data_IF_387745176244
#
_entry.id   IF_387745176244
#
_cell.length_a   1.000
_cell.length_b   1.000
_cell.length_c   1.000
_cell.angle_alpha   90.00
_cell.angle_beta   90.00
_cell.angle_gamma   90.00
#
_symmetry.space_group_name_H-M   'P 1'
#
loop_
_entity.id
_entity.type
_entity.pdbx_description
1 polymer ?
#
# COMPACT_ATOMS: atom_id res chain seq x y z
N UNK A 1 -30.79 3.69 -5.15
CA UNK A 1 -30.48 4.46 -6.50
C UNK A 1 -29.75 3.02 -7.19
N UNK A 2 -30.09 3.17 -8.61
CA UNK A 2 -29.79 2.13 -9.40
C UNK A 2 -27.86 2.37 -9.51
N UNK A 3 -26.97 1.18 -9.05
CA UNK A 3 -26.14 1.18 -9.21
C UNK A 3 -25.74 0.68 -10.70
N UNK A 4 -25.80 1.42 -11.98
CA UNK A 4 -25.74 0.98 -13.08
C UNK A 4 -24.25 1.36 -13.81
N UNK A 5 -23.56 2.63 -13.17
CA UNK A 5 -22.42 3.29 -13.40
C UNK A 5 -21.40 3.52 -12.55
N UNK A 6 -20.80 2.63 -11.74
CA UNK A 6 -20.05 2.56 -10.54
C UNK A 6 -19.42 1.25 -10.64
N UNK A 7 -19.59 0.31 -11.35
CA UNK A 7 -19.40 -1.40 -11.38
C UNK A 7 -18.47 -1.41 -12.12
N UNK A 8 -16.76 -1.57 -11.64
CA UNK A 8 -15.82 -2.11 -12.32
C UNK A 8 -14.35 -1.36 -12.29
N UNK A 9 -14.21 -0.45 -11.55
CA UNK A 9 -13.03 0.30 -11.61
C UNK A 9 -12.09 -0.43 -10.99
N UNK A 10 -12.09 -1.68 -9.98
CA UNK A 10 -10.99 -2.21 -9.35
C UNK A 10 -10.90 -3.74 -10.35
N UNK A 11 -11.89 -4.02 -11.47
CA UNK A 11 -11.27 -4.67 -12.08
C UNK A 11 -10.69 -4.55 -13.24
N UNK A 12 -10.05 -3.06 -13.73
CA UNK A 12 -9.37 -2.53 -14.67
C UNK A 12 -8.12 -2.73 -14.34
N UNK A 13 -7.56 -2.72 -13.07
CA UNK A 13 -6.68 -3.19 -12.25
C UNK A 13 -6.11 -4.39 -12.36
N UNK A 14 -7.02 -5.60 -12.49
CA UNK A 14 -7.03 -6.76 -11.78
C UNK A 14 -5.83 -7.67 -13.23
N UNK A 15 -5.85 -7.37 -14.26
CA UNK A 15 -4.85 -8.08 -14.90
C UNK A 15 -3.64 -7.67 -14.90
N UNK A 16 -3.46 -6.78 -14.75
CA UNK A 16 -2.13 -5.92 -14.16
C UNK A 16 -1.26 -6.77 -13.34
N UNK A 17 -2.29 -6.23 -11.98
CA UNK A 17 -1.85 -7.16 -10.42
C UNK A 17 -1.48 -8.21 -10.68
N UNK A 18 -2.27 -9.36 -11.27
CA UNK A 18 -1.72 -10.69 -11.88
C UNK A 18 -0.79 -10.66 -12.03
N UNK A 19 -0.14 -9.93 -13.48
CA UNK A 19 0.80 -9.81 -14.36
C UNK A 19 1.73 -9.74 -13.24
N UNK A 20 1.86 -8.62 -12.71
CA UNK A 20 2.72 -7.85 -11.46
C UNK A 20 3.22 -9.47 -10.48
N UNK A 21 1.81 -9.89 -9.65
CA UNK A 21 2.29 -10.57 -8.79
C UNK A 21 3.15 -12.21 -9.72
N UNK A 22 2.81 -12.61 -10.52
CA UNK A 22 3.50 -13.29 -11.02
C UNK A 22 5.18 -13.06 -11.71
N UNK A 23 5.29 -11.95 -11.99
CA UNK A 23 6.55 -11.32 -11.97
C UNK A 23 7.45 -11.25 -10.90
N UNK A 24 6.60 -10.89 -10.09
CA UNK A 24 7.44 -10.69 -8.91
C UNK A 24 7.50 -11.81 -7.83
N UNK A 25 6.48 -13.11 -7.96
CA UNK A 25 6.80 -14.08 -7.91
C UNK A 25 7.82 -15.14 -8.39
N UNK A 26 7.73 -14.83 -9.93
CA UNK A 26 9.28 -15.74 -10.23
C UNK A 26 10.69 -15.28 -9.92
N UNK A 27 10.66 -13.98 -10.18
CA UNK A 27 11.83 -12.61 -9.17
C UNK A 27 12.00 -13.45 -7.77
N UNK A 28 11.30 -13.46 -7.05
CA UNK A 28 11.55 -14.02 -5.45
C UNK A 28 11.90 -15.57 -5.64
N UNK A 29 11.04 -16.35 -6.64
CA UNK A 29 11.65 -17.75 -6.66
C UNK A 29 12.81 -18.20 -7.26
N UNK A 30 13.15 -17.58 -8.22
CA UNK A 30 14.68 -17.54 -8.32
C UNK A 30 16.13 -16.50 -7.99
N UNK A 31 15.46 -16.43 -6.65
CA UNK A 31 16.31 -15.56 -5.86
C UNK A 31 17.54 -16.54 -5.08
N UNK A 32 18.44 -16.03 -4.70
CA UNK A 32 18.86 -17.44 -3.66
C UNK A 32 18.93 -17.37 -2.82
N UNK A 33 17.95 -16.41 -2.33
CA UNK A 33 17.35 -16.61 -0.77
C UNK A 33 16.40 -17.06 -0.67
N UNK A 34 15.51 -17.48 -1.39
CA UNK A 34 14.16 -18.63 -1.57
C UNK A 34 14.47 -19.72 -1.38
N UNK A 35 16.05 -20.50 -2.08
CA UNK A 35 15.97 -21.37 -2.27
C UNK A 35 15.93 -22.65 -1.27
N UNK A 36 15.12 -23.53 -1.47
CA UNK A 36 14.16 -24.21 -0.44
C UNK A 36 13.30 -23.52 0.83
N UNK A 37 12.90 -22.43 0.61
CA UNK A 37 11.80 -22.17 0.98
C UNK A 37 10.77 -21.58 0.93
N UNK A 38 9.67 -21.56 2.10
CA UNK A 38 8.12 -20.90 1.04
C UNK A 38 8.39 -19.18 0.77
N UNK A 39 7.30 -19.47 -0.36
CA UNK A 39 6.86 -17.59 -0.50
C UNK A 39 5.69 -17.88 -0.79
N UNK A 40 5.44 -16.91 0.60
CA UNK A 40 3.98 -16.01 0.36
C UNK A 40 4.45 -15.00 0.76
N UNK A 41 3.18 -14.26 0.21
CA UNK A 41 2.76 -12.27 0.00
C UNK A 41 1.67 -11.90 -0.66
N UNK A 42 1.32 -10.58 -0.60
CA UNK A 42 0.17 -10.44 -1.36
C UNK A 42 0.58 -9.18 -2.35
N UNK A 43 0.76 -9.92 -3.17
CA UNK A 43 0.57 -8.96 -4.70
C UNK A 43 0.05 -7.55 -4.53
N UNK A 44 -1.42 -7.67 -4.30
CA UNK A 44 -2.13 -6.39 -4.42
C UNK A 44 -2.24 -5.56 -3.53
N UNK A 45 -1.50 -5.82 -2.20
CA UNK A 45 -1.37 -5.07 -1.10
C UNK A 45 0.16 -4.30 -1.45
N UNK A 46 1.28 -5.05 -2.26
CA UNK A 46 2.63 -4.19 -3.29
C UNK A 46 2.39 -3.60 -3.61
N UNK A 47 1.30 -3.81 -4.81
CA UNK A 47 0.83 -2.66 -6.08
C UNK A 47 0.02 -1.43 -5.17
N UNK A 48 -0.91 -2.04 -4.03
CA UNK A 48 -1.00 -0.56 -3.41
C UNK A 48 -0.32 0.31 -2.76
N UNK A 49 0.40 -0.60 -2.12
CA UNK A 49 1.92 0.59 -1.52
C UNK A 49 2.67 1.17 -2.93
N UNK A 50 2.92 0.43 -3.92
CA UNK A 50 3.21 1.37 -5.11
C UNK A 50 2.76 2.25 -5.30
N UNK A 51 1.31 2.14 -5.77
CA UNK A 51 0.73 3.13 -6.44
C UNK A 51 0.24 4.00 -5.60
N UNK A 52 -0.02 4.24 -4.12
CA UNK A 52 0.35 5.52 -3.46
C UNK A 52 1.36 5.69 -3.11
N UNK A 53 2.56 5.44 -3.30
CA UNK A 53 3.59 5.80 -3.69
C UNK A 53 3.89 6.71 -4.77
N UNK A 54 3.38 6.79 -5.96
CA UNK A 54 3.32 7.08 -7.38
C UNK A 54 2.64 8.48 -7.28
N UNK A 55 1.19 8.77 -6.25
CA UNK A 55 0.88 9.99 -5.99
C UNK A 55 1.55 11.15 -5.90
N UNK A 56 2.52 10.69 -5.22
CA UNK A 56 4.15 11.73 -4.53
C UNK A 56 5.04 11.43 -5.42
N UNK A 57 5.16 11.06 -6.40
CA UNK A 57 6.11 10.74 -7.61
C UNK A 57 6.33 11.58 -8.67
N UNK A 58 7.42 12.04 -9.21
CA UNK A 58 6.76 12.48 -10.69
C UNK A 58 8.12 12.11 -11.41
N UNK A 59 7.97 12.51 -12.70
CA UNK A 59 8.30 12.48 -13.69
C UNK A 59 9.24 10.84 -13.94
N UNK A 60 10.48 10.23 -14.35
CA UNK A 60 10.94 9.49 -14.00
C UNK A 60 10.68 8.20 -13.04
N UNK A 61 10.71 8.81 -11.98
CA UNK A 61 10.15 8.06 -10.65
C UNK A 61 8.57 7.17 -11.00
N UNK A 62 7.83 8.42 -11.36
CA UNK A 62 6.43 7.91 -11.30
C UNK A 62 6.44 7.15 -12.54
N UNK A 63 6.95 6.78 -13.53
CA UNK A 63 7.29 6.57 -14.84
C UNK A 63 7.68 4.66 -14.02
N UNK A 64 8.79 4.84 -13.76
CA UNK A 64 9.20 3.60 -13.43
C UNK A 64 8.33 2.95 -12.11
N UNK A 65 7.90 3.54 -11.38
CA UNK A 65 6.54 2.65 -10.60
C UNK A 65 5.51 2.05 -11.45
N UNK A 66 4.97 2.95 -12.43
CA UNK A 66 3.71 2.70 -13.44
C UNK A 66 4.06 1.88 -13.98
N UNK A 67 5.61 1.82 -14.73
CA UNK A 67 5.67 0.50 -15.83
C UNK A 67 5.82 -0.83 -15.21
N UNK A 68 6.40 -1.42 -13.95
CA UNK A 68 6.34 -1.64 -12.64
C UNK A 68 5.89 -2.62 -12.71
N UNK A 69 4.29 -2.04 -12.60
CA UNK A 69 2.90 -2.52 -12.17
C UNK A 69 2.16 -2.62 -13.78
N UNK A 70 2.89 -2.84 -14.78
CA UNK A 70 2.08 -2.39 -15.61
C UNK A 70 0.73 -1.71 -16.23
N UNK A 71 0.77 -0.55 -15.42
CA UNK A 71 0.10 0.46 -15.36
C UNK A 71 0.08 1.53 -16.37
N UNK A 72 1.28 1.67 -17.72
CA UNK A 72 1.95 2.83 -18.61
C UNK A 72 0.66 2.97 -19.74
N UNK A 73 -0.30 2.61 -19.69
CA UNK A 73 -1.61 2.52 -20.32
C UNK A 73 -3.12 3.76 -20.16
N UNK A 74 -2.02 3.47 -18.22
CA UNK A 74 -3.69 3.95 -17.41
C UNK A 74 -3.63 5.07 -17.35
N UNK A 75 -4.53 6.39 -16.77
CA UNK A 75 -4.82 7.27 -16.58
C UNK A 75 -4.19 7.19 -14.23
N UNK A 76 -3.52 7.98 -13.84
CA UNK A 76 -3.57 7.90 -12.80
C UNK A 76 -4.91 8.02 -11.58
N UNK A 77 -5.84 8.94 -12.06
CA UNK A 77 -6.90 9.04 -11.49
C UNK A 77 -7.81 7.66 -11.79
N UNK A 78 -7.64 6.35 -12.98
CA UNK A 78 -8.23 5.88 -12.99
C UNK A 78 -7.50 4.79 -12.61
N UNK A 79 -6.23 4.50 -11.98
CA UNK A 79 -5.62 3.21 -11.10
C UNK A 79 -6.08 4.30 -9.23
N UNK A 80 -6.09 5.31 -9.38
CA UNK A 80 -6.06 5.39 -8.24
C UNK A 80 -7.65 5.10 -7.42
N UNK A 81 -8.92 5.40 -8.91
CA UNK A 81 -10.33 5.40 -8.29
C UNK A 81 -10.72 3.71 -8.09
N UNK A 82 -9.63 2.92 -8.68
CA UNK A 82 -9.71 1.34 -8.82
C UNK A 82 -9.18 0.66 -7.62
N UNK A 83 -7.93 1.31 -6.99
CA UNK A 83 -7.75 1.09 -5.31
C UNK A 83 -8.77 1.42 -4.46
N UNK A 84 -9.09 2.71 -4.15
CA UNK A 84 -10.71 3.03 -3.65
C UNK A 84 -11.43 1.96 -3.67
N UNK A 85 -12.12 2.05 -5.36
CA UNK A 85 -12.82 1.07 -5.24
C UNK A 85 -12.85 -0.90 -4.72
N UNK A 86 -11.28 -1.01 -4.72
CA UNK A 86 -10.49 -2.30 -4.31
C UNK A 86 -11.20 -2.66 -3.12
N UNK A 87 -10.44 -1.35 -2.36
CA UNK A 87 -10.46 -1.38 -0.79
C UNK A 87 -12.18 -0.80 0.07
N UNK A 88 -12.85 -0.32 -0.86
CA UNK A 88 -13.89 -0.23 -0.61
C UNK A 88 -15.19 -1.95 -1.02
N UNK A 89 -14.84 -2.55 -1.50
CA UNK A 89 -15.47 -3.74 -2.06
C UNK A 89 -15.24 -4.95 -0.89
N UNK A 90 -13.68 -4.88 -0.37
CA UNK A 90 -13.17 -5.73 0.88
C UNK A 90 -13.68 -5.53 2.03
N UNK A 91 -14.26 -4.16 2.42
CA UNK A 91 -14.53 -3.54 3.64
C UNK A 91 -15.95 -3.93 3.58
N UNK A 92 -16.41 -4.29 2.61
CA UNK A 92 -18.02 -4.46 2.64
C UNK A 92 -18.13 -6.72 2.51
N UNK A 93 -17.35 -6.68 2.79
CA UNK A 93 -17.37 -8.26 2.93
C UNK A 93 -18.16 -9.04 3.95
N UNK A 94 -19.46 -9.49 4.24
CA UNK A 94 -20.34 -9.85 5.51
C UNK A 94 -19.97 -11.31 5.86
N UNK A 95 -20.37 -10.80 7.29
CA UNK A 95 -19.93 -12.04 8.65
C UNK A 95 -19.51 -13.48 7.92
N UNK A 96 -19.41 -13.54 7.24
CA UNK A 96 -18.68 -15.14 6.88
C UNK A 96 -17.22 -14.60 6.63
N UNK A 97 -16.85 -13.60 6.49
CA UNK A 97 -15.52 -13.04 5.48
C UNK A 97 -15.09 -11.95 5.78
N UNK A 98 -13.89 -11.81 7.50
CA UNK A 98 -13.26 -10.16 7.33
C UNK A 98 -12.05 -10.18 6.37
N UNK A 99 -12.30 -9.05 5.34
CA UNK A 99 -11.08 -8.72 4.49
C UNK A 99 -11.29 -7.13 5.03
N UNK A 100 -9.88 -6.36 5.41
CA UNK A 100 -9.50 -5.39 5.70
C UNK A 100 -8.95 -5.14 4.79
N UNK A 101 -8.65 -3.62 4.12
CA UNK A 101 -7.06 -3.28 3.64
C UNK A 101 -7.14 -1.87 3.74
N UNK A 102 -5.59 -1.00 3.89
CA UNK A 102 -5.73 0.11 3.96
C UNK A 102 -4.47 1.05 3.86
N UNK A 103 -4.16 1.99 4.53
CA UNK A 103 -2.77 2.18 4.24
C UNK A 103 -2.58 3.30 5.37
N UNK A 104 -1.25 3.26 5.33
CA UNK A 104 -0.99 4.20 6.63
C UNK A 104 0.26 5.32 6.18
N UNK A 105 0.20 6.59 7.18
CA UNK A 105 1.69 7.40 6.17
C UNK A 105 2.10 7.93 8.17
N UNK A 106 3.28 6.84 8.65
CA UNK A 106 3.97 8.01 9.49
C UNK A 106 4.90 8.93 8.90
N UNK A 107 4.92 9.85 9.45
CA UNK A 107 5.38 11.30 9.46
C UNK A 107 6.36 12.06 10.38
N UNK A 108 7.20 11.94 10.35
CA UNK A 108 7.95 12.41 11.15
C UNK A 108 8.08 13.83 11.93
N UNK A 109 8.03 13.73 13.29
CA UNK A 109 7.43 15.03 13.79
C UNK A 109 8.21 16.36 13.22
N UNK A 110 6.93 17.67 13.18
CA UNK A 110 7.64 18.58 12.42
C UNK A 110 7.52 18.36 10.94
N UNK A 111 7.70 17.71 10.47
CA UNK A 111 8.15 17.44 8.87
C UNK A 111 6.41 17.78 8.37
N UNK A 112 6.87 18.70 7.44
CA UNK A 112 5.23 19.33 6.93
C UNK A 112 5.30 18.51 5.17
N UNK A 113 4.19 17.91 4.83
CA UNK A 113 4.04 17.31 3.92
C UNK A 113 2.73 18.20 3.27
N UNK A 114 2.83 18.28 1.71
CA UNK A 114 1.98 18.43 0.79
C UNK A 114 0.44 17.79 1.24
N UNK A 115 -0.08 18.91 1.38
CA UNK A 115 -1.84 18.76 1.97
C UNK A 115 -2.57 17.92 0.90
N UNK A 116 -1.71 18.78 0.01
CA UNK A 116 -2.51 17.88 -1.99
C UNK A 116 -2.23 16.00 -1.56
N UNK A 117 -1.27 15.93 -1.62
CA UNK A 117 -0.35 14.02 -1.04
C UNK A 117 -1.36 13.57 -0.04
N UNK A 118 -1.57 14.33 1.07
CA UNK A 118 -2.20 13.44 2.12
C UNK A 118 -3.63 13.51 1.45
N UNK A 119 -4.32 14.42 0.97
CA UNK A 119 -5.63 13.93 0.82
C UNK A 119 -5.83 13.02 -0.25
N UNK A 120 -5.06 13.46 -1.19
CA UNK A 120 -5.22 11.85 -2.08
C UNK A 120 -5.29 10.63 -1.38
N UNK A 121 -3.88 10.41 -0.91
CA UNK A 121 -3.84 8.96 -0.29
C UNK A 121 -5.05 8.92 0.80
N UNK A 122 -5.46 9.78 1.33
CA UNK A 122 -6.45 9.69 2.75
C UNK A 122 -7.42 9.40 1.59
N UNK A 123 -8.31 10.02 0.76
CA UNK A 123 -9.27 9.64 -0.46
C UNK A 123 -9.44 8.33 -0.56
N UNK A 124 -8.62 8.02 -1.98
CA UNK A 124 -8.28 6.89 -2.64
C UNK A 124 -7.96 5.52 -2.00
N UNK A 125 -7.05 5.92 -0.86
CA UNK A 125 -5.97 4.66 -0.14
C UNK A 125 -6.81 4.53 0.94
N UNK A 126 -7.71 5.10 1.72
CA UNK A 126 -8.16 4.95 3.13
C UNK A 126 -6.83 5.24 4.43
N UNK A 127 -5.77 6.37 3.84
CA UNK A 127 -4.71 5.94 4.29
C UNK A 127 -4.76 7.29 5.67
N UNK A 128 -4.44 6.71 6.69
CA UNK A 128 -4.31 7.06 8.26
C UNK A 128 -3.30 7.90 8.28
N UNK A 129 -2.86 9.08 8.59
CA UNK A 129 -1.47 9.76 8.72
C UNK A 129 -1.15 10.04 10.34
N UNK A 130 -0.29 9.59 10.89
CA UNK A 130 0.10 9.86 12.13
C UNK A 130 1.37 10.61 12.25
N UNK A 131 2.12 11.24 13.07
CA UNK A 131 2.91 11.89 13.75
C UNK A 131 3.69 10.85 14.36
N UNK A 132 4.92 10.78 14.00
CA UNK A 132 6.26 9.67 14.50
C UNK A 132 7.58 10.17 14.93
N UNK A 133 8.14 10.22 16.50
CA UNK A 133 9.18 10.62 16.77
C UNK A 133 10.50 9.75 16.26
N UNK A 134 11.20 9.61 14.81
CA UNK A 134 12.08 9.20 14.35
C UNK A 134 13.58 9.25 14.57
N UNK A 135 13.53 10.28 15.64
CA UNK A 135 14.91 10.55 16.40
C UNK A 135 14.66 9.61 17.21
N UNK A 136 14.16 8.46 17.86
CA UNK A 136 14.48 7.60 18.49
C UNK A 136 13.59 6.29 17.54
N UNK A 137 14.30 5.50 16.52
CA UNK A 137 13.66 4.68 15.84
C UNK A 137 13.23 3.73 17.02
N UNK A 138 13.97 2.91 18.15
CA UNK A 138 13.03 1.96 18.79
C UNK A 138 11.98 2.00 19.34
N UNK A 139 11.71 3.31 19.54
CA UNK A 139 9.83 3.81 19.97
C UNK A 139 9.44 3.82 18.75
N UNK A 140 10.11 4.43 17.94
CA UNK A 140 9.38 4.50 16.35
C UNK A 140 8.46 3.34 16.18
N UNK A 141 9.76 2.68 15.79
CA UNK A 141 9.43 0.98 15.41
C UNK A 141 7.87 0.79 16.21
N UNK A 142 8.15 0.42 17.92
CA UNK A 142 6.99 0.39 18.32
C UNK A 142 5.72 0.78 18.25
N UNK A 143 5.48 2.13 18.05
CA UNK A 143 4.61 3.01 17.31
C UNK A 143 4.04 2.70 16.07
N UNK A 144 5.00 2.48 15.53
CA UNK A 144 4.27 1.48 13.66
C UNK A 144 3.68 0.26 13.98
N UNK A 145 4.34 -0.59 14.72
CA UNK A 145 4.38 -1.80 14.63
C UNK A 145 3.07 -1.60 15.56
N UNK A 146 2.62 -1.45 16.59
CA UNK A 146 1.22 -1.22 17.25
C UNK A 146 0.37 -0.84 16.50
N UNK A 147 0.63 0.42 15.66
CA UNK A 147 -0.90 0.84 14.43
C UNK A 147 -0.70 -0.47 13.80
N UNK A 148 0.18 -1.12 13.02
CA UNK A 148 -0.27 -2.61 12.04
C UNK A 148 -0.61 -3.75 12.94
N UNK A 149 -0.05 -3.82 13.78
CA UNK A 149 -0.99 -4.63 14.73
C UNK A 149 -2.37 -4.60 14.96
N UNK A 150 -2.85 -3.20 14.94
CA UNK A 150 -4.09 -3.61 15.37
C UNK A 150 -5.41 -3.01 14.25
N UNK A 151 -4.83 -2.66 13.19
CA UNK A 151 -4.98 -2.78 11.56
C UNK A 151 -5.37 -4.47 11.08
N UNK A 152 -3.88 -4.91 11.43
CA UNK A 152 -4.55 -6.62 11.02
C UNK A 152 -4.67 -7.65 12.38
N UNK A 153 -5.32 -6.99 13.04
CA UNK A 153 -5.77 -7.76 14.54
C UNK A 153 -4.80 -8.69 14.59
N UNK A 154 -3.55 -8.07 15.22
CA UNK A 154 -2.60 -8.65 16.11
C UNK A 154 -2.18 -9.86 14.97
N UNK A 155 -2.59 -10.17 13.64
CA UNK A 155 -1.65 -11.20 12.94
C UNK A 155 -0.38 -10.74 12.62
N UNK A 156 0.35 -10.01 12.43
CA UNK A 156 1.60 -8.96 12.31
C UNK A 156 1.59 -7.84 13.51
N UNK A 157 3.07 -8.24 13.94
CA UNK A 157 3.18 -7.13 15.05
C UNK A 157 4.30 -7.19 15.45
N UNK A 158 5.32 -7.34 14.36
CA UNK A 158 6.60 -6.89 14.30
C UNK A 158 7.26 -7.10 13.18
N UNK A 159 7.03 -6.00 12.03
CA UNK A 159 6.96 -5.68 10.62
C UNK A 159 8.46 -4.99 10.61
N UNK A 160 8.37 -3.95 11.78
CA UNK A 160 9.23 -2.64 11.31
C UNK A 160 10.89 -3.12 12.51
N UNK A 161 11.44 -3.46 11.94
CA UNK A 161 12.81 -4.05 12.89
C UNK A 161 13.66 -2.71 13.06
N UNK A 162 14.56 -2.50 11.76
CA UNK A 162 15.83 -1.04 11.57
C UNK A 162 14.59 -0.28 11.47
N UNK A 163 15.24 0.58 11.89
CA UNK A 163 14.47 2.51 11.32
C UNK A 163 15.77 3.13 11.45
N UNK A 164 15.96 4.22 10.36
CA UNK A 164 16.64 5.01 10.08
C UNK A 164 16.11 6.14 10.51
N UNK A 165 17.31 6.85 12.31
CA UNK A 165 17.10 7.98 12.40
C UNK A 165 16.57 9.38 11.91
N UNK A 166 16.60 9.41 10.33
CA UNK A 166 16.79 10.54 9.59
C UNK A 166 15.83 10.50 9.08
N UNK A 167 14.84 9.12 8.55
CA UNK A 167 13.47 8.70 8.13
C UNK A 167 12.68 10.07 8.56
N UNK A 168 12.01 10.77 7.18
CA UNK A 168 10.83 11.50 7.15
C UNK A 168 10.14 11.12 7.02
N UNK A 169 9.50 9.96 6.39
CA UNK A 169 8.36 9.53 6.09
C UNK A 169 8.44 8.07 6.09
N UNK A 170 6.84 6.97 6.20
CA UNK A 170 6.82 5.98 5.98
C UNK A 170 5.74 5.71 5.18
N UNK A 171 5.24 4.78 4.43
CA UNK A 171 4.32 4.53 3.70
C UNK A 171 3.50 2.91 3.94
N UNK A 172 2.80 2.65 4.52
CA UNK A 172 2.44 1.66 5.18
C UNK A 172 1.08 0.77 4.64
N UNK A 173 1.39 0.11 3.90
CA UNK A 173 0.14 -1.09 3.74
C UNK A 173 -0.37 -2.91 4.24
N UNK A 174 -1.85 -2.52 4.42
CA UNK A 174 -2.23 -3.66 5.61
C UNK A 174 -3.00 -4.50 4.63
N UNK A 175 -3.29 -5.49 4.52
CA UNK A 175 -4.36 -6.36 4.37
C UNK A 175 -4.55 -7.67 4.88
#
# INVERSE_FOLDING_TARGET
PSHEGASDASHLLSPHNADFAFSLYKKLAFHSDAEGKNIFFSPVGISMALSMLAVGAKGSTHSQIYSTLGYDGLQSEQVDEGFEHLIHMLGHSRDAMQLEAGAGVAIREGFKVVDMFLKEVQHHYHSEAFSVDFSKPEIAAEEINKFIAKKTHDKITNMVKDLDSDTVMMLINYM
#
